data_IF_996672735220
#
_entry.id   IF_996672735220
#
_cell.length_a   1.000
_cell.length_b   1.000
_cell.length_c   1.000
_cell.angle_alpha   90.00
_cell.angle_beta   90.00
_cell.angle_gamma   90.00
#
_symmetry.space_group_name_H-M   'P 1'
#
loop_
_entity.id
_entity.type
_entity.pdbx_description
1 polymer ?
#
# COMPACT_ATOMS: atom_id res chain seq x y z
N UNK A 1 0.90 24.85 4.53
CA UNK A 1 1.71 23.60 4.84
C UNK A 1 0.69 22.67 5.07
N UNK A 2 -0.60 22.90 5.43
CA UNK A 2 -1.49 21.90 6.07
C UNK A 2 -2.28 20.73 5.10
N UNK A 3 -2.35 21.15 3.92
CA UNK A 3 -3.17 19.84 2.59
C UNK A 3 -2.52 19.14 1.51
N UNK A 4 -1.68 18.87 2.19
CA UNK A 4 -0.49 18.08 0.86
C UNK A 4 -1.11 16.53 1.25
N UNK A 5 -1.07 16.21 2.54
CA UNK A 5 -1.65 14.56 2.15
C UNK A 5 -2.21 14.53 1.92
N UNK A 6 -4.01 15.08 1.09
CA UNK A 6 -4.85 15.06 0.61
C UNK A 6 -4.66 14.47 -0.63
N UNK A 7 -3.68 14.96 -1.70
CA UNK A 7 -3.59 14.47 -2.79
C UNK A 7 -2.97 13.04 -2.72
N UNK A 8 -2.08 12.65 -2.02
CA UNK A 8 -1.75 11.04 -2.00
C UNK A 8 -2.90 10.19 -1.47
N UNK A 9 -3.25 10.93 -0.21
CA UNK A 9 -4.82 10.12 0.23
C UNK A 9 -6.05 9.58 -0.92
N UNK A 10 -6.25 10.69 -1.74
CA UNK A 10 -7.32 10.80 -2.47
C UNK A 10 -6.84 9.75 -3.36
N UNK A 11 -5.00 9.49 -3.96
CA UNK A 11 -4.98 8.87 -5.64
C UNK A 11 -4.90 7.21 -4.67
N UNK A 12 -5.11 7.25 -3.42
CA UNK A 12 -4.95 6.08 -2.93
C UNK A 12 -6.53 5.25 -2.22
N UNK A 13 -6.98 5.90 -1.91
CA UNK A 13 -8.50 6.25 -1.97
C UNK A 13 -9.39 5.65 -3.25
N UNK A 14 -9.32 6.02 -4.52
CA UNK A 14 -9.31 6.17 -6.24
C UNK A 14 -8.54 4.51 -6.15
N UNK A 15 -7.27 4.19 -6.15
CA UNK A 15 -6.69 3.20 -6.30
C UNK A 15 -7.46 1.83 -5.94
N UNK A 16 -7.66 1.75 -4.18
CA UNK A 16 -8.37 0.81 -3.41
C UNK A 16 -9.52 0.66 -3.61
N UNK A 17 -10.40 2.00 -4.00
CA UNK A 17 -11.60 1.62 -4.73
C UNK A 17 -12.12 1.17 -6.02
N UNK A 18 -10.91 1.12 -7.03
CA UNK A 18 -10.58 0.26 -7.93
C UNK A 18 -10.44 -0.95 -8.11
N UNK A 19 -9.48 -1.34 -6.95
CA UNK A 19 -9.05 -2.87 -6.60
C UNK A 19 -10.70 -3.55 -5.84
N UNK A 20 -11.52 -2.79 -4.87
CA UNK A 20 -12.80 -3.36 -4.55
C UNK A 20 -13.60 -3.70 -5.54
N UNK A 21 -13.55 -2.86 -6.45
CA UNK A 21 -14.03 -3.31 -7.95
C UNK A 21 -14.05 -4.28 -8.61
N UNK A 22 -12.61 -4.39 -8.62
CA UNK A 22 -12.14 -5.54 -9.33
C UNK A 22 -11.88 -7.07 -8.63
N UNK A 23 -12.11 -7.27 -7.48
CA UNK A 23 -12.13 -8.18 -6.84
C UNK A 23 -13.81 -8.24 -6.29
N UNK A 24 -14.59 -7.50 -6.53
CA UNK A 24 -16.10 -7.90 -6.83
C UNK A 24 -16.04 -8.80 -7.59
N UNK A 25 -15.39 -8.52 -9.21
CA UNK A 25 -16.02 -9.49 -10.45
C UNK A 25 -14.75 -10.39 -10.32
N UNK A 26 -13.57 -10.46 -9.75
CA UNK A 26 -12.81 -11.44 -9.71
C UNK A 26 -13.78 -12.67 -8.71
N UNK A 27 -14.26 -12.25 -7.30
CA UNK A 27 -14.67 -13.02 -6.10
C UNK A 27 -15.51 -14.45 -7.19
N UNK A 28 -16.10 -14.43 -8.14
CA UNK A 28 -16.39 -16.28 -8.82
C UNK A 28 -15.97 -16.87 -8.91
N UNK A 29 -14.65 -16.31 -9.35
CA UNK A 29 -13.32 -16.61 -9.86
C UNK A 29 -12.55 -17.53 -8.89
N UNK A 30 -12.94 -16.79 -7.69
CA UNK A 30 -11.83 -17.42 -6.23
C UNK A 30 -10.99 -16.82 -5.81
N UNK A 31 -10.79 -15.07 -7.16
CA UNK A 31 -9.14 -14.78 -6.83
C UNK A 31 -9.30 -13.66 -5.93
N UNK A 32 -8.44 -13.55 -5.26
CA UNK A 32 -8.30 -11.90 -4.10
C UNK A 32 -7.07 -11.53 -4.95
N UNK A 33 -7.55 -9.97 -4.92
CA UNK A 33 -5.76 -9.37 -5.22
C UNK A 33 -5.82 -8.55 -3.95
N UNK A 34 -4.80 -8.18 -3.55
CA UNK A 34 -4.11 -7.68 -2.38
C UNK A 34 -3.17 -6.26 -2.64
N UNK A 35 -3.40 -5.20 -2.43
CA UNK A 35 -2.64 -3.79 -2.95
C UNK A 35 -2.18 -3.32 -1.89
N UNK A 36 -2.18 -3.50 -0.41
CA UNK A 36 -1.55 -2.74 0.69
C UNK A 36 0.01 -2.20 0.65
N UNK A 37 0.85 -3.03 -0.03
CA UNK A 37 2.38 -2.81 -0.67
C UNK A 37 2.50 -1.55 -1.79
N UNK A 38 1.43 -1.68 -2.49
CA UNK A 38 1.19 -0.40 -3.79
C UNK A 38 1.11 1.15 -2.68
N UNK A 39 -0.11 1.00 -1.99
CA UNK A 39 -0.83 1.78 -1.10
C UNK A 39 0.51 2.91 -0.30
N UNK A 40 1.27 2.25 0.37
CA UNK A 40 2.30 2.89 1.05
C UNK A 40 3.30 3.03 0.41
N UNK A 41 3.83 2.41 -0.43
CA UNK A 41 5.12 2.38 -0.92
C UNK A 41 5.86 3.82 -1.36
N UNK A 42 4.82 4.60 -2.45
CA UNK A 42 4.96 6.16 -2.79
C UNK A 42 5.57 6.99 -1.50
N UNK A 43 4.42 7.19 -0.50
CA UNK A 43 4.31 8.14 0.41
C UNK A 43 5.53 7.66 1.25
N UNK A 44 6.00 6.24 1.69
CA UNK A 44 7.27 6.24 2.76
C UNK A 44 8.40 6.39 2.04
N UNK A 45 8.85 6.50 0.65
CA UNK A 45 10.11 6.65 -0.15
C UNK A 45 10.13 7.72 -0.88
N UNK A 46 9.05 8.45 -1.04
CA UNK A 46 9.11 9.84 -1.74
C UNK A 46 9.07 11.31 -0.77
N UNK A 47 7.68 10.76 0.17
CA UNK A 47 7.33 11.96 0.87
C UNK A 47 7.92 12.10 2.63
N UNK A 48 8.00 13.45 3.12
CA UNK A 48 8.08 13.40 4.39
C UNK A 48 7.30 12.34 5.46
N UNK A 49 8.18 12.04 6.67
CA UNK A 49 7.32 11.16 7.48
C UNK A 49 6.08 11.68 7.74
N UNK A 50 5.49 12.61 8.31
CA UNK A 50 4.75 13.62 8.73
C UNK A 50 3.67 13.57 7.75
N UNK A 51 3.99 13.66 6.51
CA UNK A 51 2.93 13.97 5.14
C UNK A 51 2.33 12.54 4.99
N UNK A 52 3.53 11.81 4.55
CA UNK A 52 3.42 10.14 3.98
C UNK A 52 2.37 9.73 5.68
N UNK A 53 3.39 9.64 6.46
CA UNK A 53 2.19 8.42 7.84
C UNK A 53 1.10 9.48 7.74
N UNK A 54 0.52 10.38 7.74
CA UNK A 54 -0.64 10.95 7.78
C UNK A 54 -1.46 10.06 6.79
N UNK A 55 -1.34 10.79 5.72
CA UNK A 55 -1.60 10.04 4.35
C UNK A 55 -2.25 8.22 4.41
N UNK A 56 -1.10 7.39 5.03
CA UNK A 56 -1.02 5.85 5.17
C UNK A 56 -1.93 5.73 6.56
N UNK A 57 -2.05 6.39 7.02
CA UNK A 57 -3.25 5.74 8.73
C UNK A 57 -4.14 6.46 8.34
N UNK A 58 -4.47 7.32 7.24
CA UNK A 58 -6.18 7.69 7.35
C UNK A 58 -6.55 6.79 6.14
N UNK A 59 -5.61 6.44 4.99
CA UNK A 59 -5.75 5.29 4.44
C UNK A 59 -6.37 3.59 4.80
N UNK A 60 -5.51 3.65 5.46
CA UNK A 60 -5.63 2.47 6.51
C UNK A 60 -6.73 2.33 7.55
N UNK A 61 -7.45 3.51 7.87
CA UNK A 61 -8.50 3.66 9.03
C UNK A 61 -9.83 3.73 7.94
N UNK A 62 -9.81 4.37 6.79
CA UNK A 62 -10.40 3.96 5.76
C UNK A 62 -11.02 2.73 4.94
N UNK A 63 -9.95 1.91 5.05
CA UNK A 63 -9.89 0.29 4.78
C UNK A 63 -10.33 0.06 5.71
N UNK A 64 -10.00 -0.02 7.23
CA UNK A 64 -10.53 -0.75 8.47
C UNK A 64 -12.22 -0.68 8.79
N UNK A 65 -12.45 0.77 7.89
CA UNK A 65 -13.96 0.70 7.94
C UNK A 65 -14.97 -0.43 7.46
N UNK A 66 -14.18 -0.60 6.59
CA UNK A 66 -15.12 -1.61 5.21
C UNK A 66 -14.95 -3.07 5.40
N UNK A 67 -13.56 -3.09 5.39
CA UNK A 67 -12.86 -4.89 5.01
C UNK A 67 -13.22 -5.66 6.14
N UNK A 68 -13.54 -6.76 6.11
CA UNK A 68 -13.91 -7.43 7.49
C UNK A 68 -12.60 -8.36 8.54
N UNK A 69 -11.77 -7.03 9.17
CA UNK A 69 -10.97 -7.78 9.61
C UNK A 69 -11.07 -7.04 11.12
N UNK A 70 -10.57 -7.04 12.13
CA UNK A 70 -10.71 -6.35 13.01
C UNK A 70 -10.22 -4.97 13.38
N UNK A 71 -11.04 -3.88 13.69
CA UNK A 71 -10.60 -2.36 13.21
C UNK A 71 -9.69 -1.90 14.03
N UNK A 72 -8.43 -1.38 13.24
CA UNK A 72 -7.08 -0.82 13.42
C UNK A 72 -6.37 -1.88 12.74
N UNK A 73 -6.37 -3.08 12.41
CA UNK A 73 -5.80 -4.17 11.77
C UNK A 73 -4.79 -3.02 10.98
N UNK A 74 -5.94 -2.55 9.97
CA UNK A 74 -5.16 -2.15 8.32
C UNK A 74 -4.20 -0.33 9.11
N UNK A 75 -4.74 -0.08 10.00
CA UNK A 75 -4.04 1.05 10.34
C UNK A 75 -2.93 0.87 10.92
N UNK A 76 -2.66 -0.83 11.40
CA UNK A 76 -1.31 -0.83 12.80
C UNK A 76 -0.97 -1.36 11.42
N UNK A 77 -1.06 -2.19 10.21
CA UNK A 77 -0.24 -3.03 9.82
C UNK A 77 0.94 -2.00 8.40
N UNK A 78 -0.28 -0.82 7.69
CA UNK A 78 0.11 -0.15 6.98
C UNK A 78 1.03 0.88 7.44
N UNK A 79 0.66 1.34 8.63
CA UNK A 79 1.60 2.68 9.86
C UNK A 79 3.02 1.61 9.87
N UNK A 80 3.10 1.01 10.63
CA UNK A 80 4.34 -0.43 10.51
C UNK A 80 4.65 -0.32 9.40
N UNK A 81 4.50 -0.88 8.46
CA UNK A 81 4.97 -0.88 7.38
C UNK A 81 5.96 0.05 6.67
N UNK A 82 5.08 1.22 6.29
CA UNK A 82 5.59 2.71 6.21
C UNK A 82 6.84 3.18 6.68
N UNK A 83 6.70 3.27 8.67
CA UNK A 83 7.91 3.30 9.01
C UNK A 83 8.63 2.41 8.89
N UNK A 84 8.93 0.95 8.54
CA UNK A 84 9.80 0.51 8.34
C UNK A 84 10.15 0.62 7.03
N UNK A 85 9.72 1.06 5.48
CA UNK A 85 9.85 1.58 4.42
C UNK A 85 10.58 2.65 4.62
N UNK A 86 10.14 4.06 4.93
CA UNK A 86 11.01 4.76 5.33
C UNK A 86 12.30 5.07 6.08
N UNK A 87 12.50 4.03 7.18
CA UNK A 87 13.92 3.72 7.80
C UNK A 87 14.32 3.74 6.90
N UNK A 88 14.39 2.42 5.96
CA UNK A 88 15.28 1.65 4.86
C UNK A 88 15.38 2.87 3.65
N UNK A 89 14.97 3.54 3.29
CA UNK A 89 14.77 4.43 2.24
C UNK A 89 15.70 5.52 1.53
N UNK A 90 17.02 5.52 2.96
CA UNK A 90 17.95 6.84 2.84
C UNK A 90 19.61 6.02 1.82
N UNK A 91 19.20 4.01 2.41
CA UNK A 91 20.38 3.19 1.63
C UNK A 91 19.97 2.92 0.26
N UNK A 92 19.00 3.34 -0.81
CA UNK A 92 18.78 3.07 -2.03
C UNK A 92 18.44 4.68 -2.64
N UNK A 93 18.73 4.45 -3.75
CA UNK A 93 18.71 5.43 -5.09
C UNK A 93 17.17 5.89 -5.18
N UNK A 94 16.49 7.04 -4.65
CA UNK A 94 15.40 7.45 -4.47
C UNK A 94 14.41 7.62 -5.58
N UNK A 95 15.15 7.91 -6.43
CA UNK A 95 14.35 8.05 -7.68
C UNK A 95 13.50 6.58 -8.86
N UNK A 96 14.64 6.05 -8.67
CA UNK A 96 14.84 4.62 -9.29
C UNK A 96 13.24 3.83 -9.34
N UNK A 97 12.22 3.60 -10.17
CA UNK A 97 11.22 3.14 -10.53
C UNK A 97 11.31 1.49 -10.48
N UNK A 98 12.34 1.11 -10.26
CA UNK A 98 12.57 -0.64 -10.14
C UNK A 98 12.60 -0.49 -8.21
N UNK A 99 13.37 0.48 -8.08
CA UNK A 99 13.95 -0.01 -6.40
C UNK A 99 12.09 0.22 -5.78
N UNK A 100 11.14 1.59 -6.41
CA UNK A 100 9.47 1.05 -5.95
C UNK A 100 8.99 0.22 -6.12
N UNK A 101 9.11 -0.35 -7.21
CA UNK A 101 8.44 -1.71 -7.59
C UNK A 101 9.04 -2.62 -6.39
N UNK A 102 10.24 -3.26 -6.09
CA UNK A 102 10.40 -4.12 -5.30
C UNK A 102 10.38 -4.07 -4.21
N UNK A 103 9.77 -2.50 -3.58
CA UNK A 103 9.65 -2.13 -2.07
C UNK A 103 8.02 -2.38 -2.33
N UNK A 104 7.36 -2.42 -2.91
CA UNK A 104 6.18 -2.07 -3.05
C UNK A 104 5.42 -3.98 -3.64
N UNK A 105 6.03 -4.86 -3.98
CA UNK A 105 6.43 -6.02 -4.10
C UNK A 105 6.67 -6.73 -2.43
N UNK A 106 7.85 -6.07 -1.86
CA UNK A 106 7.79 -7.17 -0.78
C UNK A 106 7.12 -6.48 0.46
N UNK A 107 7.15 -5.59 0.72
CA UNK A 107 5.66 -4.83 1.48
C UNK A 107 4.19 -5.63 1.76
N UNK A 108 4.07 -5.69 0.21
CA UNK A 108 2.82 -6.85 -0.42
C UNK A 108 2.88 -7.80 0.05
N UNK A 109 3.94 -8.62 0.05
CA UNK A 109 4.31 -9.92 0.72
C UNK A 109 3.83 -10.25 2.19
N UNK A 110 5.11 -9.13 2.87
CA UNK A 110 4.87 -8.86 4.00
C UNK A 110 3.19 -8.62 4.72
N UNK A 111 3.06 -7.69 4.37
CA UNK A 111 1.89 -6.96 4.82
C UNK A 111 0.68 -8.24 4.28
N UNK A 112 0.45 -8.90 3.16
CA UNK A 112 -0.31 -10.30 3.10
C UNK A 112 -0.28 -11.09 4.15
N UNK A 113 0.94 -11.62 4.65
CA UNK A 113 1.31 -12.55 5.58
C UNK A 113 1.00 -12.20 6.69
N UNK A 114 1.14 -10.89 7.45
CA UNK A 114 0.72 -10.73 8.63
C UNK A 114 -0.40 -10.46 8.55
N UNK A 115 -1.53 -9.78 7.52
CA UNK A 115 -3.09 -10.03 7.64
C UNK A 115 -3.14 -11.48 7.51
N UNK A 116 -2.47 -12.36 6.93
CA UNK A 116 -2.99 -13.85 6.74
C UNK A 116 -2.91 -14.24 7.66
N UNK A 117 -1.95 -14.19 8.83
CA UNK A 117 -1.72 -15.03 10.33
C UNK A 117 -2.80 -14.10 11.07
N UNK A 118 -3.36 -12.97 10.97
CA UNK A 118 -4.68 -12.14 11.82
C UNK A 118 -5.81 -12.76 11.73
N UNK A 119 -6.03 -12.97 10.14
CA UNK A 119 -7.27 -13.29 10.23
C UNK A 119 -7.63 -15.00 10.33
N UNK A 120 -6.53 -15.96 10.01
CA UNK A 120 -6.46 -17.30 9.87
C UNK A 120 -5.92 -17.75 11.55
N UNK A 121 -5.82 -17.03 12.47
CA UNK A 121 -5.86 -17.22 13.77
C UNK A 121 -6.89 -17.35 15.00
N UNK A 122 -8.04 -16.67 13.94
CA UNK A 122 -9.48 -16.92 14.69
C UNK A 122 -10.47 -17.72 13.96
N UNK A 123 -9.79 -18.86 12.47
CA UNK A 123 -10.20 -19.47 12.31
C UNK A 123 -10.48 -20.89 12.83
N UNK A 124 -11.03 -22.28 12.93
CA UNK A 124 -10.65 -23.20 13.39
C UNK A 124 -10.29 -24.38 12.45
N UNK A 125 -10.23 -24.42 11.51
CA UNK A 125 -9.47 -25.50 9.90
C UNK A 125 -8.31 -24.48 9.37
N UNK A 126 -6.97 -24.44 9.68
CA UNK A 126 -6.36 -23.49 9.14
C UNK A 126 -5.75 -24.10 7.98
N UNK A 127 -5.54 -25.63 7.62
CA UNK A 127 -5.15 -26.39 6.35
C UNK A 127 -5.36 -26.18 5.25
N UNK A 128 -6.87 -26.01 5.38
CA UNK A 128 -7.23 -26.36 4.11
C UNK A 128 -7.13 -24.93 3.22
N UNK A 129 -6.76 -23.60 4.07
CA UNK A 129 -6.93 -22.36 3.15
C UNK A 129 -5.73 -21.60 2.50
N UNK A 130 -4.54 -22.72 2.65
CA UNK A 130 -3.16 -22.25 2.38
C UNK A 130 -2.81 -22.37 1.14
N UNK A 131 -3.21 -23.24 0.10
CA UNK A 131 -3.44 -23.19 -1.26
C UNK A 131 -4.12 -21.43 -2.00
N UNK A 132 -5.14 -21.50 -1.34
CA UNK A 132 -6.13 -20.68 -2.11
C UNK A 132 -4.92 -18.87 -1.65
N UNK A 133 -4.73 -19.15 -0.40
CA UNK A 133 -3.37 -17.92 -0.04
C UNK A 133 -2.36 -17.55 -0.79
N UNK A 134 -1.86 -18.70 -1.47
CA UNK A 134 -0.94 -19.02 -2.15
C UNK A 134 -1.37 -18.35 -3.50
N UNK A 135 -2.23 -19.11 -4.79
CA UNK A 135 -2.71 -18.70 -5.51
C UNK A 135 -3.03 -17.12 -5.34
N UNK A 136 -3.98 -16.66 -4.34
CA UNK A 136 -4.34 -15.17 -4.44
C UNK A 136 -3.06 -14.42 -3.69
N UNK A 137 -1.86 -14.71 -3.13
CA UNK A 137 -1.00 -13.98 -2.76
C UNK A 137 0.29 -13.91 -4.51
N UNK A 138 0.10 -15.06 -5.19
CA UNK A 138 0.78 -14.98 -6.36
C UNK A 138 -0.06 -13.84 -7.38
N UNK A 139 -1.43 -13.88 -7.46
CA UNK A 139 -1.72 -13.37 -8.73
C UNK A 139 -1.78 -11.47 -8.03
N UNK A 140 -1.30 -11.01 -6.91
CA UNK A 140 -1.54 -10.13 -6.22
C UNK A 140 -0.31 -9.76 -6.35
N UNK A 141 0.58 -10.21 -6.28
CA UNK A 141 2.33 -10.44 -6.56
C UNK A 141 2.12 -10.00 -8.33
N UNK A 142 1.87 -10.49 -9.32
CA UNK A 142 1.85 -10.76 -10.98
C UNK A 142 1.21 -9.23 -11.09
N UNK A 143 0.09 -9.22 -9.98
CA UNK A 143 -0.47 -7.59 -10.63
C UNK A 143 -0.20 -6.48 -9.99
N UNK A 144 0.66 -6.76 -8.76
CA UNK A 144 1.39 -5.13 -8.27
C UNK A 144 2.79 -5.40 -9.23
N UNK A 145 3.32 -6.34 -10.24
CA UNK A 145 4.28 -6.02 -10.70
C UNK A 145 4.38 -5.09 -12.40
N UNK A 146 2.51 -5.31 -12.54
CA UNK A 146 2.14 -4.49 -13.81
C UNK A 146 1.73 -3.40 -13.41
N UNK A 147 1.15 -2.64 -12.20
CA UNK A 147 0.53 -1.54 -12.10
C UNK A 147 1.32 -0.81 -11.17
N UNK A 148 2.73 -1.21 -10.44
CA UNK A 148 3.12 -0.45 -9.97
C UNK A 148 4.05 0.77 -10.09
N UNK A 149 4.63 0.37 -11.56
CA UNK A 149 5.25 1.49 -11.96
C UNK A 149 4.36 2.84 -12.61
N UNK A 150 2.99 2.38 -13.41
CA UNK A 150 2.15 3.34 -13.64
C UNK A 150 1.91 4.01 -12.44
N UNK A 151 0.82 3.90 -11.46
CA UNK A 151 0.59 4.31 -9.82
C UNK A 151 1.93 4.90 -9.25
N UNK A 152 2.64 4.63 -9.44
CA UNK A 152 4.19 5.66 -8.78
C UNK A 152 4.33 7.18 -9.48
N UNK A 153 4.01 6.92 -11.18
CA UNK A 153 4.40 7.65 -12.05
C UNK A 153 2.65 8.75 -12.07
N UNK A 154 2.00 8.32 -11.46
CA UNK A 154 0.46 8.90 -11.68
C UNK A 154 0.50 9.77 -10.16
N UNK A 155 1.25 8.96 -9.35
CA UNK A 155 1.24 9.91 -7.73
C UNK A 155 2.13 11.28 -7.87
N UNK A 156 2.94 10.89 -8.45
CA UNK A 156 4.06 11.88 -9.27
C UNK A 156 3.45 12.69 -9.88
N UNK A 157 2.71 12.93 -11.20
CA UNK A 157 2.67 13.70 -11.69
C UNK A 157 0.80 14.29 -10.23
N UNK A 158 0.34 14.35 -10.18
CA UNK A 158 -0.83 14.49 -9.08
C UNK A 158 -0.30 15.36 -8.12
N UNK A 159 1.35 15.12 -7.87
CA UNK A 159 2.04 16.04 -6.70
C UNK A 159 2.41 17.29 -7.78
N UNK A 160 2.99 17.01 -9.18
CA UNK A 160 3.36 18.14 -9.99
C UNK A 160 2.35 19.15 -10.43
N UNK A 161 1.05 18.25 -10.89
CA UNK A 161 0.12 19.33 -10.94
C UNK A 161 -0.12 19.92 -9.31
N UNK A 162 -0.43 19.59 -8.64
CA UNK A 162 -0.88 19.84 -7.14
C UNK A 162 0.51 21.02 -6.86
N UNK A 163 1.25 21.54 -7.56
CA UNK A 163 2.43 22.53 -7.09
C UNK A 163 2.89 22.01 -6.02
N UNK A 164 3.17 20.82 -6.05
CA UNK A 164 4.26 20.15 -4.38
C UNK A 164 5.30 19.80 -4.80
N UNK A 165 6.32 20.44 -4.68
CA UNK A 165 7.84 20.06 -5.22
C UNK A 165 8.50 19.63 -4.44
N UNK A 166 8.23 18.18 -4.73
CA UNK A 166 9.15 16.93 -3.86
C UNK A 166 10.59 17.23 -3.58
N UNK A 167 11.33 18.08 -4.07
CA UNK A 167 12.82 18.13 -3.92
C UNK A 167 12.24 19.06 -2.58
N UNK A 168 11.90 20.45 -2.33
CA UNK A 168 11.56 20.91 -1.16
C UNK A 168 11.00 20.16 -0.10
N UNK A 169 9.49 18.87 -0.32
CA UNK A 169 9.61 18.11 0.70
C UNK A 169 10.72 16.99 1.26
N UNK A 170 11.26 16.47 0.37
CA UNK A 170 11.99 15.49 0.76
C UNK A 170 13.58 16.11 1.87
N UNK A 171 13.95 17.80 1.27
CA UNK A 171 14.71 18.14 1.96
C UNK A 171 14.15 18.37 3.89
N UNK A 172 12.95 18.74 3.65
CA UNK A 172 12.42 19.01 5.27
C UNK A 172 12.02 17.88 6.06
N UNK A 173 12.63 16.48 5.63
CA UNK A 173 12.76 15.18 6.27
C UNK A 173 14.05 14.95 6.95
N UNK A 174 14.85 15.99 6.56
CA UNK A 174 16.41 16.02 7.33
C UNK A 174 16.38 17.38 8.38
#
# INVERSE_FOLDING_TARGET
MHRRWLLPLLTMLVLWWLFAQINHHLAPHGVYLYVGGLLITFNALRLGLRTGLTATLLAGLAIDAVEPAPFGTHLLLLGAAHVVLYQIRARFPREETLFGLLAALLANLALFLALSFVVLAAHPAPWAVWPRLFADLGWSQLCLFLITPWFLALQRRVLELGHVDLAAESRRAF
#
